data_IF_168114107233
#
_entry.id   IF_168114107233
#
_cell.length_a   1.000
_cell.length_b   1.000
_cell.length_c   1.000
_cell.angle_alpha   90.00
_cell.angle_beta   90.00
_cell.angle_gamma   90.00
#
_symmetry.space_group_name_H-M   'P 1'
#
loop_
_entity.id
_entity.type
_entity.pdbx_description
1 polymer ?
#
# COMPACT_ATOMS: atom_id res chain seq x y z
N UNK A 1 12.18 0.02 5.98
CA UNK A 1 11.51 1.03 5.08
C UNK A 1 12.09 2.37 5.34
N UNK A 2 11.94 2.54 6.73
CA UNK A 2 12.44 4.30 7.20
C UNK A 2 13.75 4.17 6.69
N UNK A 3 14.44 3.25 6.77
CA UNK A 3 16.14 3.41 6.79
C UNK A 3 16.65 3.39 4.84
N UNK A 4 15.55 2.72 4.14
CA UNK A 4 15.41 2.54 2.66
C UNK A 4 15.01 4.19 2.55
N UNK A 5 14.26 4.65 2.54
CA UNK A 5 13.39 5.66 1.90
C UNK A 5 14.84 7.19 2.71
N UNK A 6 15.59 6.98 4.04
CA UNK A 6 16.54 8.24 4.24
C UNK A 6 17.79 7.63 3.43
N UNK A 7 18.03 6.43 3.17
CA UNK A 7 18.96 6.55 1.78
C UNK A 7 18.90 6.58 0.24
N UNK A 8 17.45 6.33 -0.21
CA UNK A 8 16.97 6.80 -1.36
C UNK A 8 15.57 7.40 -0.78
N UNK A 9 15.26 8.66 -0.89
CA UNK A 9 13.91 9.51 -0.96
C UNK A 9 13.20 9.44 -2.14
N UNK A 10 13.68 8.70 -3.14
CA UNK A 10 12.36 8.74 -4.35
C UNK A 10 11.41 7.47 -3.97
N UNK A 11 11.94 6.51 -3.32
CA UNK A 11 10.95 5.15 -2.44
C UNK A 11 10.17 5.40 -1.38
N UNK A 12 9.50 6.23 -1.10
CA UNK A 12 8.50 6.88 -0.11
C UNK A 12 7.35 6.47 0.28
N UNK A 13 6.96 5.56 -0.62
CA UNK A 13 5.56 4.63 -0.72
C UNK A 13 5.78 3.06 -0.43
N UNK A 14 5.18 2.77 1.19
CA UNK A 14 5.20 1.58 1.83
C UNK A 14 3.98 0.91 1.53
N UNK A 15 4.05 -0.77 1.07
CA UNK A 15 3.07 -1.53 1.98
C UNK A 15 3.42 -2.28 3.30
N UNK A 16 2.14 -2.32 4.01
CA UNK A 16 2.51 -3.01 5.34
C UNK A 16 2.07 -4.62 5.03
N UNK A 17 2.60 -5.55 5.03
CA UNK A 17 2.20 -6.85 4.85
C UNK A 17 1.56 -7.50 6.26
N UNK A 18 1.49 -6.86 7.17
CA UNK A 18 0.61 -7.20 8.58
C UNK A 18 -1.02 -6.67 8.47
N UNK A 19 -1.11 -5.54 7.56
CA UNK A 19 -1.99 -4.96 7.55
C UNK A 19 -2.91 -4.99 6.14
N UNK A 20 -1.92 -4.44 5.12
CA UNK A 20 -1.94 -4.11 4.11
C UNK A 20 -2.54 -2.63 3.97
N UNK A 21 -2.02 -1.74 5.01
CA UNK A 21 -1.44 -0.47 5.11
C UNK A 21 -1.00 0.39 4.41
N UNK A 22 -0.84 1.10 3.74
CA UNK A 22 0.05 2.19 2.72
C UNK A 22 0.47 3.18 3.36
N UNK A 23 1.75 3.61 3.62
CA UNK A 23 2.44 4.51 4.44
C UNK A 23 3.16 5.42 3.67
N UNK A 24 3.05 6.51 3.47
CA UNK A 24 3.71 7.60 2.71
C UNK A 24 4.72 8.49 3.54
N UNK A 25 6.34 8.12 3.38
CA UNK A 25 7.00 8.45 4.28
C UNK A 25 7.36 10.30 4.03
N UNK A 26 7.33 10.18 2.94
CA UNK A 26 7.56 12.17 2.59
C UNK A 26 6.15 12.80 3.11
N UNK A 27 4.90 12.13 2.84
CA UNK A 27 3.44 12.57 3.59
C UNK A 27 3.45 12.37 4.66
N UNK A 28 4.30 11.87 5.75
CA UNK A 28 4.06 11.67 6.82
C UNK A 28 2.60 11.44 7.12
N UNK A 29 1.91 10.14 6.04
CA UNK A 29 0.69 10.03 6.35
C UNK A 29 0.29 8.53 5.33
N UNK A 30 -1.03 7.81 5.86
CA UNK A 30 -1.66 6.69 5.45
C UNK A 30 -2.01 7.44 4.21
N UNK A 31 -1.90 6.27 3.01
CA UNK A 31 -2.67 6.70 2.00
C UNK A 31 -3.48 5.31 1.89
N UNK A 32 -4.74 6.17 0.93
CA UNK A 32 -5.80 4.90 0.55
C UNK A 32 -5.67 5.04 -0.60
N UNK A 33 -5.87 3.36 -0.54
CA UNK A 33 -6.10 2.77 -1.82
C UNK A 33 -7.32 2.43 -2.48
N UNK A 34 -8.24 2.95 -1.97
CA UNK A 34 -9.70 2.78 -2.23
C UNK A 34 -10.35 4.55 -3.16
N UNK A 35 -9.11 5.63 -2.50
CA UNK A 35 -8.92 6.97 -3.12
C UNK A 35 -8.25 6.57 -4.17
N UNK A 36 -7.00 6.51 -3.70
CA UNK A 36 -5.80 6.48 -5.06
C UNK A 36 -5.92 5.67 -5.93
N UNK A 37 -6.21 5.81 -7.46
CA UNK A 37 -6.72 4.64 -8.13
C UNK A 37 -5.20 3.83 -8.84
N UNK A 38 -3.97 4.59 -8.78
CA UNK A 38 -3.05 4.25 -8.63
C UNK A 38 -2.55 2.83 -7.56
N UNK A 39 -3.01 2.64 -6.57
CA UNK A 39 -2.88 2.08 -5.60
C UNK A 39 -4.20 0.52 -5.38
N UNK A 40 -4.68 0.84 -6.36
CA UNK A 40 -5.69 -0.34 -6.03
C UNK A 40 -5.47 -1.64 -7.08
N UNK A 41 -4.24 -1.61 -8.20
CA UNK A 41 -3.84 -3.14 -8.50
C UNK A 41 -3.04 -3.43 -7.48
N UNK A 42 -2.46 -2.91 -6.55
CA UNK A 42 -1.19 -3.65 -5.41
C UNK A 42 -1.89 -3.48 -4.49
N UNK A 43 -3.25 -3.02 -4.14
CA UNK A 43 -3.66 -3.57 -2.60
C UNK A 43 -4.33 -4.98 -3.41
N UNK A 44 -5.42 -4.80 -4.32
CA UNK A 44 -5.93 -6.39 -4.63
C UNK A 44 -5.14 -7.05 -4.75
N UNK A 45 -3.48 -7.02 -5.39
CA UNK A 45 -3.02 -8.17 -5.36
C UNK A 45 -2.28 -8.70 -4.50
N UNK A 46 -1.73 -7.93 -3.50
CA UNK A 46 -1.39 -8.31 -1.85
C UNK A 46 -2.70 -8.48 -0.85
N UNK A 47 -3.95 -8.59 -1.15
CA UNK A 47 -5.36 -9.07 -1.01
C UNK A 47 -5.43 -10.20 -1.14
N UNK A 48 -4.98 -10.59 -2.06
CA UNK A 48 -5.53 -11.95 -2.78
C UNK A 48 -3.84 -13.15 -2.09
N UNK A 49 -2.80 -12.02 -2.59
CA UNK A 49 -1.81 -13.68 -2.14
C UNK A 49 -1.82 -13.53 -0.22
N UNK A 50 -2.28 -12.49 0.39
CA UNK A 50 -2.50 -12.71 2.07
C UNK A 50 -3.51 -13.65 2.26
N UNK A 51 -4.95 -13.38 1.65
CA UNK A 51 -6.06 -14.14 2.21
C UNK A 51 -6.56 -15.24 1.49
N UNK A 52 -5.77 -15.55 0.54
CA UNK A 52 -6.29 -16.22 -0.80
C UNK A 52 -7.74 -16.42 -1.41
N UNK A 53 -8.03 -14.79 -1.45
CA UNK A 53 -9.55 -14.38 -1.84
C UNK A 53 -9.48 -13.08 -2.69
N UNK A 54 -10.61 -12.88 -3.36
CA UNK A 54 -10.63 -11.60 -3.55
C UNK A 54 -10.70 -10.61 -2.98
N UNK A 55 -10.44 -8.73 -2.94
CA UNK A 55 -10.78 -8.50 -2.07
C UNK A 55 -12.27 -7.89 -2.25
N UNK A 56 -13.12 -7.24 -0.85
CA UNK A 56 -14.49 -7.14 -1.04
C UNK A 56 -14.83 -6.32 -2.38
N UNK A 57 -16.15 -6.70 -2.82
CA UNK A 57 -16.78 -5.82 -4.06
C UNK A 57 -16.97 -4.05 -3.86
N UNK A 58 -16.62 -3.70 -2.45
CA UNK A 58 -16.96 -2.83 -2.40
C UNK A 58 -15.80 -1.68 -2.81
N UNK A 59 -14.42 -2.57 -3.06
CA UNK A 59 -13.18 -1.63 -3.32
C UNK A 59 -12.61 -1.91 -4.93
N UNK A 60 -13.71 -2.09 -5.65
CA UNK A 60 -14.34 -1.65 -7.35
C UNK A 60 -14.79 -0.07 -7.88
#
# INVERSE_FOLDING_TARGET
MVHHFESNHTHCVALSFSDLSVWCFSCDAYLDPHIIPLLRPLYQLAYLLKFRQDPPSTFL
#
